data_IF_362977791150
#
_entry.id   IF_362977791150
#
_cell.length_a   1.000
_cell.length_b   1.000
_cell.length_c   1.000
_cell.angle_alpha   90.00
_cell.angle_beta   90.00
_cell.angle_gamma   90.00
#
_symmetry.space_group_name_H-M   'P 1'
#
loop_
_entity.id
_entity.type
_entity.pdbx_description
1 polymer ?
#
# COMPACT_ATOMS: atom_id res chain seq x y z
N UNK A 1 -10.16 -29.40 65.07
CA UNK A 1 -10.50 -28.64 65.28
C UNK A 1 -10.11 -27.42 63.98
N UNK A 2 -11.55 -27.15 63.41
CA UNK A 2 -11.29 -26.25 61.78
C UNK A 2 -10.28 -25.27 62.04
N UNK A 3 -10.02 -25.04 60.57
CA UNK A 3 -9.34 -23.74 60.39
C UNK A 3 -10.19 -22.56 60.60
N UNK A 4 -11.32 -22.87 60.42
CA UNK A 4 -12.53 -21.58 60.31
C UNK A 4 -12.46 -20.96 62.32
N UNK A 5 -12.40 -22.24 62.59
CA UNK A 5 -12.39 -22.41 64.28
C UNK A 5 -11.67 -21.37 65.10
N UNK A 6 -9.88 -21.74 64.44
CA UNK A 6 -8.90 -21.15 64.86
C UNK A 6 -8.96 -19.69 63.95
N UNK A 7 -9.04 -19.58 63.00
CA UNK A 7 -9.56 -17.90 62.69
C UNK A 7 -10.58 -17.14 63.31
N UNK A 8 -11.41 -17.44 63.79
CA UNK A 8 -12.47 -16.55 64.12
C UNK A 8 -12.19 -16.54 65.40
N UNK A 9 -11.30 -17.54 66.31
CA UNK A 9 -10.92 -16.89 67.42
C UNK A 9 -9.49 -16.26 67.73
N UNK A 10 -8.83 -15.90 66.58
CA UNK A 10 -7.61 -14.71 66.59
C UNK A 10 -8.20 -13.67 66.01
N UNK A 11 -9.26 -13.36 65.07
CA UNK A 11 -10.06 -12.41 65.12
C UNK A 11 -10.72 -11.37 66.09
N UNK A 12 -11.13 -12.59 67.13
CA UNK A 12 -12.03 -12.42 68.73
C UNK A 12 -11.14 -11.38 69.32
N UNK A 13 -9.92 -12.04 69.49
CA UNK A 13 -8.78 -11.54 70.82
C UNK A 13 -8.23 -10.49 70.14
N UNK A 14 -7.94 -10.20 68.79
CA UNK A 14 -7.41 -9.33 68.19
C UNK A 14 -8.26 -7.78 68.12
N UNK A 15 -9.50 -8.24 67.85
CA UNK A 15 -10.49 -7.12 68.20
C UNK A 15 -10.78 -6.73 69.65
N UNK A 16 -11.14 -7.25 70.37
CA UNK A 16 -10.48 -7.32 71.92
C UNK A 16 -9.53 -6.29 72.42
N UNK A 17 -8.10 -7.24 71.96
CA UNK A 17 -7.29 -6.45 72.17
C UNK A 17 -7.18 -4.67 71.72
N UNK A 18 -7.82 -4.76 70.25
CA UNK A 18 -7.88 -3.26 69.50
C UNK A 18 -8.81 -2.42 70.29
N UNK A 19 -9.82 -2.68 70.90
CA UNK A 19 -11.12 -1.97 71.49
C UNK A 19 -10.62 -1.48 72.71
N UNK A 20 -9.60 -2.31 73.70
CA UNK A 20 -9.46 -1.82 74.68
C UNK A 20 -8.17 -1.04 74.35
N UNK A 21 -7.35 -0.91 73.41
CA UNK A 21 -6.49 -0.20 73.43
C UNK A 21 -6.58 1.15 72.78
N UNK A 22 -7.40 1.43 71.76
CA UNK A 22 -8.54 2.21 71.42
C UNK A 22 -9.03 3.72 72.64
N UNK A 23 -9.85 2.85 73.63
CA UNK A 23 -10.68 2.80 74.43
C UNK A 23 -9.06 3.75 75.57
N UNK A 24 -8.50 2.39 75.90
CA UNK A 24 -6.99 3.44 76.61
C UNK A 24 -6.63 4.99 76.29
N UNK A 25 -6.41 4.78 74.65
CA UNK A 25 -5.79 6.13 74.19
C UNK A 25 -6.67 6.66 74.03
N UNK A 26 -8.00 6.95 73.71
CA UNK A 26 -8.96 7.72 74.07
C UNK A 26 -9.50 8.46 75.41
N UNK A 27 -8.44 7.71 75.90
CA UNK A 27 -8.61 8.07 78.16
C UNK A 27 -10.09 7.98 78.46
N UNK A 28 -11.08 7.50 77.32
CA UNK A 28 -12.55 6.96 77.83
C UNK A 28 -12.34 6.01 79.14
N UNK A 29 -11.42 4.84 79.34
CA UNK A 29 -11.22 4.19 80.67
C UNK A 29 -10.17 5.09 81.36
N UNK A 30 -10.61 6.24 82.69
CA UNK A 30 -9.73 6.35 83.44
C UNK A 30 -9.19 5.74 84.73
N UNK A 31 -8.21 5.02 84.26
CA UNK A 31 -7.21 4.07 84.89
C UNK A 31 -6.06 2.89 84.68
N UNK A 32 -6.33 3.38 83.33
CA UNK A 32 -5.14 2.17 82.35
C UNK A 32 -3.80 2.89 83.14
N UNK A 33 -2.72 2.54 83.79
CA UNK A 33 -1.42 3.37 83.59
C UNK A 33 -0.27 3.31 82.13
N UNK A 34 0.08 3.90 81.92
CA UNK A 34 0.92 4.12 80.21
C UNK A 34 1.34 3.03 80.04
N UNK A 35 2.02 2.81 81.18
CA UNK A 35 2.87 1.75 81.31
C UNK A 35 2.38 0.27 80.30
N UNK A 36 1.23 0.33 80.34
CA UNK A 36 -0.05 -1.21 80.05
C UNK A 36 -0.28 -0.78 79.00
N UNK A 37 -1.00 0.39 78.45
CA UNK A 37 -0.75 1.29 77.36
C UNK A 37 -0.16 0.68 75.91
N UNK A 38 1.19 0.92 76.82
CA UNK A 38 2.62 0.88 75.67
C UNK A 38 2.34 -0.37 74.92
N UNK A 39 2.50 -1.54 76.23
CA UNK A 39 2.66 -2.59 76.26
C UNK A 39 1.47 -3.43 74.97
N UNK A 40 -0.02 -3.11 75.58
CA UNK A 40 -1.05 -3.16 74.73
C UNK A 40 -1.08 -3.05 72.99
N UNK A 41 -0.27 -1.79 72.67
CA UNK A 41 0.54 -0.85 71.31
C UNK A 41 0.80 -1.67 70.59
N UNK A 42 2.01 -1.93 71.51
CA UNK A 42 3.07 -3.43 70.57
C UNK A 42 2.22 -4.58 70.43
N UNK A 43 1.48 -4.87 71.61
CA UNK A 43 0.85 -6.48 71.04
C UNK A 43 0.00 -6.32 70.17
N UNK A 44 -0.91 -5.47 69.52
CA UNK A 44 -1.57 -4.84 68.56
C UNK A 44 -0.86 -5.04 67.48
N UNK A 45 0.45 -3.95 67.35
CA UNK A 45 1.30 -3.68 65.99
C UNK A 45 1.90 -5.34 65.74
N UNK A 46 2.12 -5.91 66.61
CA UNK A 46 2.85 -7.23 66.40
C UNK A 46 1.84 -8.14 65.87
N UNK A 47 0.79 -8.06 66.28
CA UNK A 47 -0.50 -9.15 66.13
C UNK A 47 -0.74 -8.85 64.24
N UNK A 48 -1.09 -7.60 64.35
CA UNK A 48 -1.89 -7.12 62.54
C UNK A 48 0.12 -6.97 62.05
N UNK A 49 1.00 -7.04 62.25
CA UNK A 49 2.32 -7.85 61.18
C UNK A 49 2.08 -9.14 61.07
N UNK A 50 1.73 -9.74 61.72
CA UNK A 50 2.03 -11.16 61.72
C UNK A 50 1.09 -11.44 60.73
N UNK A 51 -0.50 -11.24 61.17
CA UNK A 51 -1.53 -11.45 60.09
C UNK A 51 -0.86 -10.81 59.06
N UNK A 52 -0.50 -9.92 58.47
CA UNK A 52 0.01 -9.28 57.14
C UNK A 52 1.03 -10.53 56.42
N UNK A 53 1.89 -10.66 57.39
CA UNK A 53 2.68 -12.15 56.78
C UNK A 53 2.44 -13.08 56.42
N UNK A 54 0.83 -13.32 57.56
CA UNK A 54 0.51 -14.76 57.15
C UNK A 54 -0.24 -14.66 55.59
N UNK A 55 -0.91 -13.77 55.59
CA UNK A 55 -1.87 -13.03 54.02
C UNK A 55 -0.83 -13.28 53.11
N UNK A 56 0.56 -12.71 52.93
CA UNK A 56 0.90 -12.60 52.24
C UNK A 56 2.17 -14.36 51.42
N UNK A 57 2.37 -15.00 52.24
CA UNK A 57 2.62 -16.51 52.66
C UNK A 57 1.43 -17.31 52.03
N UNK A 58 0.49 -16.99 52.39
CA UNK A 58 -1.07 -17.60 51.84
C UNK A 58 -1.20 -17.00 50.27
N UNK A 59 -0.75 -16.34 49.71
CA UNK A 59 -0.69 -16.49 48.50
C UNK A 59 0.19 -16.58 47.41
N UNK A 60 -0.70 -18.05 47.35
CA UNK A 60 0.13 -18.72 45.92
C UNK A 60 -0.03 -18.02 44.48
N UNK A 61 0.98 -17.31 44.69
CA UNK A 61 1.09 -16.36 42.94
C UNK A 61 1.32 -17.56 41.90
N UNK A 62 1.79 -18.47 41.83
CA UNK A 62 1.64 -19.27 41.02
C UNK A 62 0.29 -20.00 40.46
N UNK A 63 -0.74 -20.01 41.58
CA UNK A 63 -2.00 -20.35 41.37
C UNK A 63 -2.92 -19.35 40.51
N UNK A 64 -2.20 -18.07 40.43
CA UNK A 64 -2.90 -17.27 39.55
C UNK A 64 -1.76 -17.50 37.97
N UNK A 65 -2.23 -18.25 37.36
CA UNK A 65 -2.41 -18.58 36.17
C UNK A 65 -2.83 -17.47 35.23
N UNK A 66 -2.29 -16.69 34.73
CA UNK A 66 -3.15 -15.92 34.04
C UNK A 66 -4.03 -16.83 32.98
N UNK A 67 -5.53 -16.58 33.45
CA UNK A 67 -6.29 -17.07 32.37
C UNK A 67 -6.11 -16.79 31.11
N UNK A 68 -5.13 -17.92 30.64
CA UNK A 68 -5.24 -17.89 28.99
C UNK A 68 -5.95 -18.58 28.24
N UNK A 69 -6.84 -19.24 28.89
CA UNK A 69 -8.61 -19.91 28.71
C UNK A 69 -9.58 -18.29 28.47
N UNK A 70 -9.34 -17.29 29.27
CA UNK A 70 -10.21 -16.18 29.19
C UNK A 70 -9.83 -15.22 28.02
N UNK A 71 -8.45 -15.32 27.59
CA UNK A 71 -7.93 -14.73 26.10
C UNK A 71 -8.00 -15.24 25.07
N UNK A 72 -8.30 -16.63 25.22
CA UNK A 72 -8.71 -17.54 23.99
C UNK A 72 -10.03 -17.41 24.17
N UNK A 73 -10.66 -17.42 24.56
CA UNK A 73 -12.45 -17.67 25.06
C UNK A 73 -12.87 -15.97 24.53
N UNK A 74 -12.56 -14.99 24.37
CA UNK A 74 -12.40 -13.79 24.21
C UNK A 74 -11.95 -13.69 22.29
N UNK A 75 -11.07 -14.31 22.39
CA UNK A 75 -10.56 -14.51 20.90
C UNK A 75 -11.21 -15.22 20.04
N UNK A 76 -12.68 -15.92 20.23
CA UNK A 76 -13.43 -16.51 19.78
C UNK A 76 -13.25 -18.14 18.74
N UNK A 77 -12.00 -18.51 19.82
CA UNK A 77 -11.24 -19.51 19.12
C UNK A 77 -11.68 -21.11 19.33
N UNK A 78 -13.01 -21.42 18.58
CA UNK A 78 -12.87 -22.85 18.19
C UNK A 78 -11.95 -23.84 18.40
N UNK A 79 -10.95 -23.88 19.29
CA UNK A 79 -9.74 -24.92 19.57
C UNK A 79 -9.82 -25.41 20.77
N UNK A 80 -9.64 -27.27 20.62
CA UNK A 80 -9.73 -27.87 22.03
C UNK A 80 -8.21 -27.96 21.89
N UNK A 81 -7.55 -27.49 23.02
CA UNK A 81 -6.37 -27.96 23.26
C UNK A 81 -6.27 -29.51 24.24
N UNK A 82 -5.31 -29.78 23.88
CA UNK A 82 -5.07 -31.12 24.63
C UNK A 82 -4.29 -31.38 26.12
N UNK A 83 -3.19 -30.38 25.82
CA UNK A 83 -2.46 -30.07 26.81
C UNK A 83 -1.88 -28.05 26.92
N UNK A 84 -1.09 -27.64 28.03
CA UNK A 84 -0.86 -26.12 28.30
C UNK A 84 0.05 -25.75 27.17
N UNK A 85 1.01 -26.46 26.87
CA UNK A 85 2.43 -26.22 26.10
C UNK A 85 1.71 -26.09 24.58
N UNK A 86 0.47 -26.64 23.92
CA UNK A 86 0.24 -26.99 22.67
C UNK A 86 -1.11 -25.56 22.39
N UNK A 87 -1.66 -25.21 23.81
CA UNK A 87 -2.49 -23.74 24.09
C UNK A 87 -1.28 -22.88 23.90
N UNK A 88 -0.51 -22.88 24.57
CA UNK A 88 0.85 -21.13 25.05
C UNK A 88 1.45 -21.30 23.26
N UNK A 89 1.78 -22.48 22.65
CA UNK A 89 2.66 -22.37 21.26
C UNK A 89 2.14 -21.64 20.04
N UNK A 90 0.65 -22.49 20.18
CA UNK A 90 -0.48 -21.55 19.56
C UNK A 90 -0.86 -20.39 19.24
N UNK A 91 -1.19 -19.76 20.55
CA UNK A 91 -0.72 -18.44 21.32
C UNK A 91 0.14 -17.69 20.65
N UNK A 92 1.53 -18.01 20.97
CA UNK A 92 2.50 -17.42 20.20
C UNK A 92 2.65 -17.08 18.74
N UNK A 93 2.41 -18.27 17.91
CA UNK A 93 2.30 -18.24 16.58
C UNK A 93 0.68 -17.25 15.94
N UNK A 94 0.30 -16.75 16.78
CA UNK A 94 -1.34 -16.14 16.27
C UNK A 94 -0.45 -14.55 17.17
N UNK A 95 -0.23 -14.66 17.67
CA UNK A 95 1.04 -13.47 17.75
C UNK A 95 1.69 -12.62 16.81
N UNK A 96 2.54 -13.83 16.87
CA UNK A 96 3.78 -13.75 15.50
C UNK A 96 3.03 -12.79 14.20
N UNK A 97 1.86 -13.72 14.07
CA UNK A 97 1.19 -13.37 12.99
C UNK A 97 0.74 -11.94 12.61
N UNK A 98 -0.14 -11.72 13.99
CA UNK A 98 -0.36 -10.73 14.49
C UNK A 98 0.22 -9.40 14.28
N UNK A 99 1.29 -9.44 14.82
CA UNK A 99 2.84 -8.98 14.27
C UNK A 99 3.12 -8.04 12.99
N UNK A 100 2.89 -9.31 12.35
CA UNK A 100 3.01 -9.19 10.98
C UNK A 100 2.21 -8.19 10.07
N UNK A 101 1.15 -7.92 10.90
CA UNK A 101 -0.05 -7.72 10.03
C UNK A 101 0.21 -5.91 10.16
N UNK A 102 0.72 -4.96 10.63
CA UNK A 102 1.11 -3.59 10.55
C UNK A 102 1.95 -3.80 9.15
N UNK A 103 2.98 -4.30 8.95
CA UNK A 103 4.03 -4.69 7.90
C UNK A 103 3.36 -4.95 6.79
N UNK A 104 2.30 -5.53 6.70
CA UNK A 104 1.44 -6.43 5.20
C UNK A 104 0.75 -4.78 4.87
N UNK A 105 0.12 -4.37 5.98
CA UNK A 105 -0.75 -3.14 5.62
C UNK A 105 0.10 -2.14 4.93
N UNK A 106 1.27 -1.58 5.43
CA UNK A 106 2.33 -0.76 5.06
C UNK A 106 3.08 -1.14 3.44
N UNK A 107 2.77 -2.47 3.31
CA UNK A 107 3.27 -3.07 1.82
C UNK A 107 2.10 -2.64 1.02
N UNK A 108 0.59 -3.07 1.68
CA UNK A 108 -0.28 -2.99 0.75
C UNK A 108 -0.17 -1.60 -0.16
N UNK A 109 -0.73 -0.40 1.10
CA UNK A 109 -0.40 0.97 0.75
C UNK A 109 0.20 1.18 0.00
N UNK A 110 1.58 0.80 -0.27
CA UNK A 110 2.66 1.09 -0.75
C UNK A 110 2.38 0.52 -1.99
N UNK A 111 2.09 -0.74 -2.55
CA UNK A 111 1.79 -1.05 -3.64
C UNK A 111 0.59 -0.88 -4.30
N UNK A 112 -0.56 -0.50 -3.32
CA UNK A 112 -1.69 0.17 -4.00
C UNK A 112 -1.51 1.82 -4.42
N UNK A 113 -0.89 2.40 -3.95
CA UNK A 113 -0.08 3.78 -4.35
C UNK A 113 0.75 3.79 -5.37
N UNK A 114 1.26 2.43 -5.96
CA UNK A 114 2.12 2.48 -6.72
C UNK A 114 1.18 2.11 -8.27
N UNK A 115 -0.13 1.24 -7.97
CA UNK A 115 -0.90 0.51 -8.96
C UNK A 115 -1.55 2.21 -9.19
N UNK A 116 -1.81 2.90 -8.45
CA UNK A 116 -2.55 4.29 -8.98
C UNK A 116 -1.76 4.91 -9.73
N UNK A 117 -0.09 5.57 -9.39
CA UNK A 117 0.41 5.96 -9.97
C UNK A 117 0.70 5.45 -11.34
N UNK A 118 0.58 3.94 -11.41
CA UNK A 118 0.56 3.49 -13.05
C UNK A 118 -0.71 3.25 -14.03
N UNK A 119 -1.87 3.35 -13.40
CA UNK A 119 -2.99 4.16 -13.93
C UNK A 119 -2.90 5.32 -14.74
N UNK A 120 -3.01 6.23 -13.94
CA UNK A 120 -1.82 7.11 -14.24
C UNK A 120 -1.92 7.51 -15.69
N UNK A 121 -0.57 7.06 -15.67
CA UNK A 121 0.53 6.35 -16.75
C UNK A 121 0.11 6.34 -17.82
N UNK A 122 -0.98 5.07 -17.29
CA UNK A 122 -1.83 4.25 -18.45
C UNK A 122 -2.23 5.22 -19.30
N UNK A 123 -2.87 5.93 -18.59
CA UNK A 123 -4.49 6.88 -19.11
C UNK A 123 -3.80 8.02 -19.81
N UNK A 124 -2.78 8.50 -19.34
CA UNK A 124 -1.89 9.58 -20.05
C UNK A 124 -1.28 9.21 -21.15
N UNK A 125 -0.57 8.54 -21.24
CA UNK A 125 -0.14 7.26 -22.92
C UNK A 125 -1.47 7.29 -23.95
N UNK A 126 -2.35 6.84 -23.65
CA UNK A 126 -4.13 6.70 -23.85
C UNK A 126 -4.36 7.66 -24.74
N UNK A 127 -4.33 8.91 -24.25
CA UNK A 127 -4.37 10.09 -24.66
C UNK A 127 -3.67 11.05 -25.30
N UNK A 128 -2.49 10.33 -24.92
CA UNK A 128 -1.17 10.65 -26.18
C UNK A 128 -1.25 9.84 -27.58
N UNK A 129 -1.72 8.93 -27.38
CA UNK A 129 -1.89 7.75 -28.41
C UNK A 129 -3.15 8.25 -29.03
N UNK A 130 -4.14 8.72 -28.76
CA UNK A 130 -5.35 9.01 -29.36
C UNK A 130 -5.17 10.34 -29.96
N UNK A 131 -4.43 11.36 -29.85
CA UNK A 131 -4.09 12.82 -30.29
C UNK A 131 -2.82 12.45 -31.49
N UNK A 132 -2.50 11.42 -31.42
CA UNK A 132 -1.12 10.89 -32.75
C UNK A 132 -1.57 10.63 -33.17
N UNK A 133 -2.80 9.54 -32.94
CA UNK A 133 -3.86 9.08 -34.45
C UNK A 133 -4.66 10.37 -34.94
N UNK A 134 -5.30 10.96 -34.00
CA UNK A 134 -5.86 12.13 -35.11
C UNK A 134 -5.01 13.16 -35.67
N UNK A 135 -3.72 13.43 -35.23
CA UNK A 135 -3.08 14.11 -35.97
C UNK A 135 -2.52 13.39 -37.35
N UNK A 136 -1.78 12.04 -37.22
CA UNK A 136 -1.49 11.41 -38.31
C UNK A 136 -2.95 11.32 -39.48
N UNK A 137 -4.54 11.40 -38.98
CA UNK A 137 -4.88 10.78 -39.84
C UNK A 137 -5.70 12.44 -40.74
N UNK A 138 -5.68 13.23 -39.57
CA UNK A 138 -5.85 14.62 -40.57
C UNK A 138 -3.91 15.26 -41.53
N UNK A 139 -3.00 14.72 -41.21
CA UNK A 139 -1.98 15.18 -42.23
C UNK A 139 -2.20 13.95 -43.82
N UNK A 140 -2.84 12.72 -43.09
CA UNK A 140 -3.35 12.25 -44.25
C UNK A 140 -4.32 12.74 -44.91
N UNK A 141 -5.08 13.10 -44.73
CA UNK A 141 -6.70 14.17 -45.29
C UNK A 141 -5.90 15.25 -45.89
N UNK A 142 -5.22 16.30 -45.40
CA UNK A 142 -4.76 17.34 -45.80
C UNK A 142 -4.17 16.60 -47.24
N UNK A 143 -2.87 15.79 -47.15
CA UNK A 143 -2.21 15.25 -47.98
C UNK A 143 -2.62 14.92 -49.42
N UNK A 144 -3.82 14.13 -49.60
CA UNK A 144 -5.44 14.34 -50.26
C UNK A 144 -5.97 15.37 -50.92
N UNK A 145 -6.07 16.51 -49.90
CA UNK A 145 -6.62 17.47 -50.48
C UNK A 145 -5.63 17.91 -51.55
N UNK A 146 -4.29 17.91 -51.09
CA UNK A 146 -3.60 18.57 -52.03
C UNK A 146 -2.94 18.07 -53.72
N UNK A 147 -3.40 16.26 -52.99
CA UNK A 147 -3.42 15.24 -54.11
C UNK A 147 -4.25 15.97 -55.26
N UNK A 148 -5.85 15.96 -54.77
CA UNK A 148 -6.66 16.63 -55.93
C UNK A 148 -6.91 18.11 -56.20
N UNK A 149 -6.07 18.88 -55.23
CA UNK A 149 -5.71 20.24 -55.85
C UNK A 149 -4.73 19.82 -57.14
N UNK A 150 -3.59 19.21 -57.30
CA UNK A 150 -2.68 19.11 -58.22
C UNK A 150 -3.34 17.98 -59.04
N UNK A 151 -4.79 17.61 -59.31
CA UNK A 151 -4.90 16.80 -60.49
C UNK A 151 -4.41 15.41 -60.23
N UNK A 152 -4.91 14.96 -59.07
CA UNK A 152 -4.83 13.85 -58.58
C UNK A 152 -3.37 12.84 -58.13
N UNK A 153 -2.18 13.74 -58.86
CA UNK A 153 -1.03 12.85 -58.51
C UNK A 153 -0.05 14.15 -58.19
N UNK A 154 0.56 14.24 -57.03
CA UNK A 154 1.92 15.07 -57.31
C UNK A 154 3.23 14.52 -57.24
N UNK A 155 4.45 15.20 -58.35
CA UNK A 155 5.39 14.64 -58.95
C UNK A 155 6.21 15.73 -57.39
N UNK A 156 6.87 14.30 -56.75
CA UNK A 156 7.79 15.22 -56.03
C UNK A 156 9.30 15.80 -56.39
N UNK A 157 9.31 15.66 -57.89
CA UNK A 157 10.58 16.09 -58.31
C UNK A 157 9.97 17.07 -58.76
N UNK A 158 9.22 17.22 -59.87
CA UNK A 158 9.04 18.42 -60.28
C UNK A 158 8.57 19.59 -59.80
N UNK A 159 9.07 20.87 -60.14
CA UNK A 159 8.96 22.35 -59.04
C UNK A 159 8.59 21.75 -57.50
N UNK A 160 10.32 21.38 -57.27
CA UNK A 160 9.59 20.59 -55.70
C UNK A 160 9.68 22.08 -54.76
N UNK A 161 10.31 23.20 -55.11
CA UNK A 161 10.19 24.64 -54.26
C UNK A 161 8.95 25.25 -54.30
N UNK A 162 7.92 24.85 -55.17
CA UNK A 162 6.72 25.33 -55.34
C UNK A 162 5.96 24.49 -53.97
N UNK A 163 6.12 22.77 -54.03
CA UNK A 163 5.32 22.00 -53.04
C UNK A 163 5.99 22.21 -51.87
N UNK A 164 6.39 23.35 -50.93
CA UNK A 164 6.61 23.17 -49.46
C UNK A 164 5.97 22.59 -48.49
N UNK A 165 4.41 23.10 -49.33
CA UNK A 165 3.26 22.93 -48.20
C UNK A 165 2.97 21.06 -48.17
N UNK A 166 3.61 20.20 -49.25
CA UNK A 166 3.59 19.17 -49.26
C UNK A 166 4.65 18.44 -48.61
N UNK A 167 6.07 18.73 -49.23
CA UNK A 167 6.70 18.24 -48.37
C UNK A 167 7.10 18.64 -46.78
N UNK A 168 6.23 19.73 -46.17
CA UNK A 168 6.19 19.99 -44.93
C UNK A 168 5.08 18.93 -44.34
N UNK A 169 4.10 18.50 -45.12
CA UNK A 169 2.49 17.50 -44.63
C UNK A 169 3.47 15.97 -44.31
N UNK A 170 4.30 16.00 -45.70
CA UNK A 170 5.32 14.59 -45.71
C UNK A 170 6.37 14.31 -44.46
N UNK A 171 6.98 15.15 -44.32
CA UNK A 171 7.63 15.14 -42.99
C UNK A 171 7.09 15.24 -42.02
N UNK A 172 5.85 15.58 -41.69
CA UNK A 172 4.95 15.25 -40.20
C UNK A 172 4.72 13.69 -40.27
N UNK A 173 4.45 13.54 -41.32
CA UNK A 173 3.92 12.12 -41.44
C UNK A 173 4.86 10.80 -41.15
N UNK A 174 6.40 11.65 -41.86
CA UNK A 174 7.23 10.59 -41.74
C UNK A 174 7.56 10.48 -40.01
N UNK A 175 7.57 11.64 -39.68
CA UNK A 175 7.91 12.05 -38.05
C UNK A 175 7.10 10.92 -37.23
N UNK A 176 5.61 11.09 -37.31
CA UNK A 176 4.76 10.34 -37.03
C UNK A 176 5.17 8.74 -37.32
N UNK A 177 5.77 8.35 -38.48
CA UNK A 177 5.69 7.12 -38.45
C UNK A 177 7.21 6.63 -38.00
N UNK A 178 7.81 7.18 -37.53
CA UNK A 178 9.37 7.07 -36.70
C UNK A 178 10.82 7.02 -37.98
N UNK A 179 10.00 7.52 -39.36
CA UNK A 179 11.17 8.09 -40.51
C UNK A 179 12.21 8.90 -40.04
N UNK A 180 11.80 9.78 -39.23
CA UNK A 180 12.79 11.65 -39.51
C UNK A 180 12.31 11.33 -37.59
N UNK A 181 14.07 12.04 -36.82
CA UNK A 181 13.47 12.53 -35.49
C UNK A 181 12.94 13.89 -36.22
N UNK A 182 12.85 14.48 -35.21
CA UNK A 182 12.55 16.18 -35.51
C UNK A 182 13.80 16.99 -35.50
N UNK A 183 13.95 17.61 -36.86
CA UNK A 183 14.83 18.32 -37.34
C UNK A 183 15.61 17.36 -38.23
N UNK A 184 15.56 16.14 -38.87
CA UNK A 184 16.10 15.74 -39.77
C UNK A 184 16.22 16.07 -40.45
N UNK A 185 15.24 17.00 -41.58
CA UNK A 185 14.63 17.04 -42.89
C UNK A 185 14.23 18.87 -43.47
N UNK A 186 15.69 19.60 -42.53
CA UNK A 186 16.20 20.80 -43.35
C UNK A 186 16.20 21.33 -44.57
N UNK A 187 15.53 19.90 -45.56
CA UNK A 187 16.27 19.67 -47.07
C UNK A 187 14.95 19.06 -47.64
N UNK A 188 14.36 19.64 -48.69
CA UNK A 188 13.36 18.90 -49.52
C UNK A 188 13.92 17.31 -50.03
N UNK A 189 15.46 17.53 -50.36
CA UNK A 189 16.31 16.48 -50.77
C UNK A 189 16.51 14.96 -50.01
N UNK A 190 16.44 15.29 -49.23
CA UNK A 190 16.51 14.61 -47.75
C UNK A 190 14.85 13.86 -47.80
N UNK A 191 13.75 14.54 -48.03
CA UNK A 191 12.69 13.85 -47.65
C UNK A 191 12.18 13.49 -49.11
N UNK A 192 12.36 13.25 -50.12
CA UNK A 192 12.45 12.90 -51.73
C UNK A 192 13.35 11.75 -51.59
N UNK A 193 14.63 11.36 -50.80
CA UNK A 193 15.26 10.26 -50.81
C UNK A 193 14.43 9.34 -49.58
N UNK A 194 14.00 9.69 -47.97
CA UNK A 194 13.08 8.54 -47.69
C UNK A 194 11.85 8.57 -48.30
N UNK A 195 11.36 9.34 -49.47
CA UNK A 195 10.08 8.62 -49.77
C UNK A 195 10.33 7.87 -51.04
N UNK A 196 11.80 7.86 -51.82
CA UNK A 196 11.91 6.89 -52.15
C UNK A 196 12.46 5.64 -51.74
N UNK A 197 13.08 5.66 -50.34
CA UNK A 197 12.81 4.54 -49.69
C UNK A 197 11.52 4.21 -48.80
N UNK A 198 10.85 5.02 -48.63
CA UNK A 198 9.43 4.09 -48.26
C UNK A 198 9.04 3.29 -49.55
N UNK A 199 8.72 3.60 -50.82
CA UNK A 199 8.38 3.59 -52.22
C UNK A 199 9.25 2.03 -51.68
N UNK A 200 10.07 1.77 -52.20
CA UNK A 200 11.13 0.36 -52.01
C UNK A 200 10.70 -0.48 -51.32
N UNK A 201 10.37 0.08 -49.85
CA UNK A 201 10.01 -0.79 -48.72
C UNK A 201 8.88 -1.56 -49.00
N UNK A 202 7.78 -0.85 -49.51
CA UNK A 202 6.50 -1.08 -50.00
C UNK A 202 6.25 -1.49 -51.80
N UNK A 203 7.52 -2.16 -51.99
CA UNK A 203 7.56 -2.92 -53.39
C UNK A 203 7.10 -1.85 -54.63
N UNK A 204 6.63 -0.82 -54.69
CA UNK A 204 6.66 0.78 -55.57
C UNK A 204 7.93 0.49 -56.17
N UNK A 205 7.55 0.39 -57.56
CA UNK A 205 9.17 0.65 -58.29
C UNK A 205 8.74 1.26 -59.51
N UNK A 206 8.49 2.71 -59.48
CA UNK A 206 8.78 3.83 -60.57
C UNK A 206 10.03 4.44 -60.99
N UNK A 207 10.62 4.29 -62.20
CA UNK A 207 11.49 4.19 -62.38
C UNK A 207 11.74 5.71 -62.39
N UNK A 208 12.45 6.51 -61.48
CA UNK A 208 12.91 7.91 -61.61
C UNK A 208 12.11 8.99 -60.90
N UNK A 209 10.57 8.64 -60.82
CA UNK A 209 9.72 9.86 -60.37
C UNK A 209 9.05 9.43 -59.50
N UNK A 210 9.09 10.12 -58.33
CA UNK A 210 8.41 10.34 -56.92
C UNK A 210 6.88 10.72 -56.91
N UNK A 211 6.74 9.78 -57.11
CA UNK A 211 5.11 10.53 -57.51
C UNK A 211 3.99 9.80 -56.18
N UNK A 212 3.47 10.86 -55.66
CA UNK A 212 2.12 10.60 -54.90
C UNK A 212 0.97 10.87 -55.28
N UNK A 213 0.44 9.62 -55.22
CA UNK A 213 -1.50 9.36 -55.48
C UNK A 213 -2.50 8.73 -54.16
N UNK A 214 -3.97 9.01 -54.70
CA UNK A 214 -4.35 8.02 -53.52
C UNK A 214 -3.51 6.61 -53.17
N UNK A 215 -2.94 5.84 -53.94
CA UNK A 215 -2.24 4.68 -54.01
C UNK A 215 -1.63 4.67 -52.93
N UNK A 216 -0.06 5.75 -52.61
CA UNK A 216 0.61 5.82 -51.52
C UNK A 216 0.50 6.25 -50.60
N UNK A 217 -0.77 7.69 -50.48
CA UNK A 217 -1.68 7.32 -49.17
C UNK A 217 -2.16 6.25 -48.08
N UNK A 218 -2.96 5.06 -49.05
CA UNK A 218 -3.22 3.95 -48.26
C UNK A 218 -1.92 3.22 -48.13
N UNK A 219 -0.86 3.32 -48.67
CA UNK A 219 0.12 2.72 -48.28
C UNK A 219 0.77 3.37 -47.04
N UNK A 220 0.79 4.08 -46.52
CA UNK A 220 0.95 5.42 -45.65
C UNK A 220 -0.05 5.11 -44.32
N UNK A 221 -1.23 4.64 -44.58
CA UNK A 221 -2.31 4.37 -43.75
C UNK A 221 -1.55 2.79 -43.24
N UNK A 222 -0.97 1.78 -43.93
CA UNK A 222 -1.08 0.70 -44.19
C UNK A 222 0.04 0.24 -42.87
N UNK A 223 1.44 1.09 -42.94
CA UNK A 223 2.40 1.78 -42.53
C UNK A 223 2.35 1.82 -40.78
N UNK A 224 1.34 3.00 -40.90
CA UNK A 224 0.24 3.43 -39.76
C UNK A 224 -0.15 2.32 -38.47
N UNK A 225 -0.91 1.86 -39.36
CA UNK A 225 -1.68 0.51 -39.07
C UNK A 225 -0.96 -0.59 -38.33
N UNK A 226 0.33 -1.14 -39.28
CA UNK A 226 1.02 -2.24 -38.87
C UNK A 226 2.07 -1.74 -37.37
N UNK A 227 2.38 -0.56 -37.48
CA UNK A 227 2.97 0.16 -36.50
C UNK A 227 2.39 -0.04 -35.25
N UNK A 228 0.84 0.69 -35.53
CA UNK A 228 0.86 0.92 -33.93
C UNK A 228 -0.18 0.12 -33.54
N UNK A 229 -0.92 -1.23 -34.64
CA UNK A 229 -2.01 -1.67 -34.32
C UNK A 229 -1.55 -3.68 -35.39
N UNK A 230 -0.36 -3.99 -34.33
CA UNK A 230 0.06 -5.46 -35.02
C UNK A 230 -0.56 -6.41 -34.91
N UNK A 231 -1.45 -6.92 -35.82
CA UNK A 231 -1.69 -8.36 -35.93
C UNK A 231 -0.54 -9.44 -35.68
#
# INVERSE_FOLDING_TARGET
>A
MEIRTIIWIFITIFSITAIITLLGITNIIKGIREKYLDKLFYTLIIEVVIAVIAVFQGIDFNKESIQLKAVIKSAEIKKEFNNEVEEASFIVERLKESLRVPDLEVKLKKVQKQNISLEEELDSCSLSLSQIEKSFYSKISKLRDMISYYSGSINLNYKAEEKQKVFRTLEDIFEILGYLKDGDSENIKALQSQYKQFEKRNGVHKRGELIITEFETTLLIREYLNKFYPI
#
